data_IF_168981649205
#
_entry.id   IF_168981649205
#
_cell.length_a   1.000
_cell.length_b   1.000
_cell.length_c   1.000
_cell.angle_alpha   90.00
_cell.angle_beta   90.00
_cell.angle_gamma   90.00
#
_symmetry.space_group_name_H-M   'P 1'
#
loop_
_entity.id
_entity.type
_entity.pdbx_description
1 polymer ?
#
# COMPACT_ATOMS: atom_id res chain seq x y z
N UNK A 1 -23.57 -3.86 -1.22
CA UNK A 1 -21.93 -3.46 -0.58
C UNK A 1 -21.09 -4.95 -0.42
N UNK A 2 -20.41 -5.36 -0.56
CA UNK A 2 -19.53 -6.91 -0.98
C UNK A 2 -19.32 -7.08 0.52
N UNK A 3 -19.58 -7.82 1.64
CA UNK A 3 -19.54 -8.02 2.71
C UNK A 3 -17.78 -8.23 2.61
N UNK A 4 -17.35 -7.86 3.92
CA UNK A 4 -15.76 -8.01 4.36
C UNK A 4 -15.91 -8.75 5.31
N UNK A 5 -15.52 -10.06 4.67
CA UNK A 5 -15.58 -11.53 5.37
C UNK A 5 -13.98 -11.67 5.93
N UNK A 6 -13.79 -12.29 6.78
CA UNK A 6 -12.45 -12.58 7.92
C UNK A 6 -11.71 -13.39 6.58
N UNK A 7 -11.99 -14.49 5.65
CA UNK A 7 -10.59 -14.89 4.51
C UNK A 7 -10.81 -13.37 3.92
N UNK A 8 -11.36 -12.89 3.45
CA UNK A 8 -10.50 -11.87 2.52
C UNK A 8 -9.72 -10.84 2.89
N UNK A 9 -10.46 -10.58 4.54
CA UNK A 9 -8.90 -9.77 4.78
C UNK A 9 -7.99 -10.62 5.29
N UNK A 10 -7.78 -11.42 5.44
CA UNK A 10 -6.87 -12.40 6.08
C UNK A 10 -5.70 -12.79 4.86
N UNK A 11 -6.29 -13.03 3.41
CA UNK A 11 -6.02 -13.14 2.04
C UNK A 11 -5.25 -11.55 2.35
N UNK A 12 -5.73 -10.58 2.27
CA UNK A 12 -4.99 -9.41 1.91
C UNK A 12 -3.98 -9.06 2.72
N UNK A 13 -3.78 -9.33 4.58
CA UNK A 13 -2.97 -9.11 5.06
C UNK A 13 -1.99 -10.22 4.79
N UNK A 14 -2.22 -11.62 4.23
CA UNK A 14 -0.71 -12.83 3.94
C UNK A 14 -0.51 -11.97 2.59
N UNK A 15 -0.93 -11.76 1.75
CA UNK A 15 -0.43 -11.18 0.14
C UNK A 15 0.41 -9.74 0.86
N UNK A 16 -0.26 -8.86 1.59
CA UNK A 16 0.62 -7.93 2.41
C UNK A 16 2.48 -8.45 2.90
N UNK A 17 2.05 -8.93 3.43
CA UNK A 17 2.89 -9.31 4.61
C UNK A 17 4.37 -9.97 3.65
N UNK A 18 3.63 -10.95 2.65
CA UNK A 18 4.42 -12.28 2.09
C UNK A 18 5.24 -10.94 0.83
N UNK A 19 4.73 -10.37 0.35
CA UNK A 19 5.04 -9.19 -0.58
C UNK A 19 6.39 -7.78 0.19
N UNK A 20 6.03 -7.37 1.29
CA UNK A 20 6.92 -6.53 1.97
C UNK A 20 7.72 -7.24 2.53
N UNK A 21 7.64 -8.37 3.09
CA UNK A 21 8.93 -9.21 3.60
C UNK A 21 9.73 -9.44 2.25
N UNK A 22 8.96 -10.05 1.10
CA UNK A 22 10.32 -10.33 0.01
C UNK A 22 10.71 -8.67 -0.67
N UNK A 23 10.03 -8.06 -0.70
CA UNK A 23 10.48 -6.46 -0.98
C UNK A 23 11.71 -6.31 0.21
N UNK A 24 11.41 -5.94 1.19
CA UNK A 24 12.83 -5.70 2.20
C UNK A 24 14.17 -7.07 1.79
N UNK A 25 13.92 -8.03 1.85
CA UNK A 25 15.00 -9.04 2.06
C UNK A 25 15.73 -8.72 0.19
N UNK A 26 14.76 -8.77 -1.10
CA UNK A 26 15.78 -8.54 -2.20
C UNK A 26 16.22 -6.90 -2.30
N UNK A 27 15.59 -5.61 -2.10
CA UNK A 27 16.05 -4.35 -1.48
C UNK A 27 17.68 -4.47 -1.23
N UNK A 28 17.47 -5.43 0.48
CA UNK A 28 19.21 -5.22 1.28
C UNK A 28 19.87 -6.63 0.85
N UNK A 29 19.82 -7.22 -0.25
CA UNK A 29 20.49 -8.65 -0.85
C UNK A 29 20.96 -8.07 -1.86
N UNK A 30 20.62 -6.99 -2.81
CA UNK A 30 20.41 -7.24 -4.04
C UNK A 30 22.38 -6.91 -4.33
N UNK A 31 23.55 -6.92 -3.42
CA UNK A 31 24.81 -7.10 -3.49
C UNK A 31 25.16 -8.60 -4.67
N UNK A 32 26.27 -8.84 -4.66
CA UNK A 32 26.94 -9.96 -5.29
C UNK A 32 26.84 -11.13 -4.52
N UNK A 33 27.29 -10.88 -2.91
CA UNK A 33 27.91 -11.68 -1.90
C UNK A 33 26.18 -12.42 -1.60
N UNK A 34 24.96 -11.69 -1.60
CA UNK A 34 23.39 -12.01 -1.30
C UNK A 34 22.90 -12.28 -2.40
N UNK A 35 23.30 -12.60 -3.77
CA UNK A 35 22.26 -12.71 -5.25
C UNK A 35 21.26 -13.70 -4.61
N UNK A 36 21.70 -15.03 -4.36
CA UNK A 36 20.44 -15.53 -4.31
C UNK A 36 19.57 -15.58 -3.38
N UNK A 37 19.40 -14.83 -2.25
CA UNK A 37 18.60 -14.26 -1.40
C UNK A 37 18.05 -12.76 -1.63
N UNK A 38 18.71 -12.33 -2.80
CA UNK A 38 17.78 -11.14 -3.80
C UNK A 38 16.89 -11.57 -4.84
N UNK A 39 17.32 -12.74 -5.98
CA UNK A 39 16.51 -14.06 -6.38
C UNK A 39 15.67 -14.46 -5.97
N UNK A 40 15.57 -14.84 -5.11
CA UNK A 40 14.31 -16.08 -4.19
C UNK A 40 13.29 -14.73 -3.75
N UNK A 41 13.78 -13.57 -3.11
CA UNK A 41 12.92 -12.83 -2.55
C UNK A 41 11.91 -11.97 -3.59
N UNK A 42 12.94 -11.59 -4.91
CA UNK A 42 12.55 -10.75 -5.65
C UNK A 42 11.12 -11.95 -6.67
N UNK A 43 11.55 -13.53 -6.80
CA UNK A 43 10.56 -14.23 -7.52
C UNK A 43 9.14 -14.39 -6.19
N UNK A 44 10.02 -14.12 -5.33
CA UNK A 44 8.95 -14.58 -4.14
C UNK A 44 7.70 -13.19 -4.38
N UNK A 45 8.17 -12.31 -3.95
CA UNK A 45 7.79 -11.13 -4.65
C UNK A 45 6.50 -11.03 -5.62
N UNK A 46 7.30 -11.09 -6.94
CA UNK A 46 6.94 -11.51 -8.02
C UNK A 46 5.25 -12.31 -7.90
N UNK A 47 5.27 -13.57 -7.43
CA UNK A 47 4.60 -14.34 -7.27
C UNK A 47 3.34 -14.05 -6.22
N UNK A 48 3.84 -13.00 -5.46
CA UNK A 48 2.84 -12.74 -4.09
C UNK A 48 1.97 -11.53 -5.28
N UNK A 49 2.49 -10.57 -5.93
CA UNK A 49 1.74 -9.98 -6.71
C UNK A 49 1.24 -10.32 -7.95
N UNK A 50 1.58 -11.43 -8.70
CA UNK A 50 0.45 -12.42 -9.53
C UNK A 50 -0.49 -12.65 -8.90
N UNK A 51 -0.61 -13.75 -7.61
CA UNK A 51 -1.52 -13.94 -6.83
C UNK A 51 -2.51 -13.05 -6.67
N UNK A 52 -1.96 -11.53 -6.00
CA UNK A 52 -2.68 -10.38 -6.04
C UNK A 52 -3.74 -9.86 -6.57
N UNK A 53 -3.01 -10.09 -8.14
CA UNK A 53 -3.31 -9.36 -9.98
C UNK A 53 -4.62 -10.13 -9.75
N UNK A 54 -4.43 -11.86 -10.08
CA UNK A 54 -5.22 -12.62 -10.28
C UNK A 54 -6.77 -12.56 -9.52
N UNK A 55 -6.41 -12.67 -8.25
CA UNK A 55 -7.57 -12.49 -6.77
C UNK A 55 -8.58 -11.08 -7.27
N UNK A 56 -7.68 -9.65 -8.07
CA UNK A 56 -8.17 -8.60 -7.98
C UNK A 56 -9.16 -8.70 -9.48
N UNK A 57 -8.45 -9.38 -10.26
CA UNK A 57 -9.84 -9.62 -11.81
C UNK A 57 -10.80 -10.44 -11.68
N UNK A 58 -10.51 -11.60 -10.90
CA UNK A 58 -11.52 -12.68 -10.67
C UNK A 58 -12.73 -12.66 -9.73
N UNK A 59 -11.88 -10.62 -8.84
CA UNK A 59 -13.12 -10.74 -7.81
C UNK A 59 -13.36 -8.88 -7.97
N UNK A 60 -13.81 -8.76 -9.45
CA UNK A 60 -14.26 -7.42 -9.66
C UNK A 60 -15.13 -6.61 -8.85
N UNK A 61 -15.74 -6.98 -7.25
CA UNK A 61 -17.02 -6.13 -6.46
C UNK A 61 -15.94 -6.89 -5.13
N UNK A 62 -16.18 -5.81 -4.03
CA UNK A 62 -15.58 -5.77 -2.67
C UNK A 62 -13.97 -5.96 -2.40
N UNK A 63 -13.66 -6.01 -1.39
CA UNK A 63 -12.28 -5.78 -1.11
C UNK A 63 -10.72 -6.27 -1.67
N UNK A 64 -11.32 -7.31 -2.45
CA UNK A 64 -10.15 -7.92 -3.32
C UNK A 64 -10.26 -6.95 -4.49
N UNK A 65 -11.09 -6.13 -5.07
CA UNK A 65 -10.84 -5.89 -6.64
C UNK A 65 -9.75 -4.70 -7.01
N UNK A 66 -9.50 -4.68 -7.79
CA UNK A 66 -7.78 -3.52 -8.31
C UNK A 66 -8.84 -1.84 -7.81
N UNK A 67 -7.63 -1.32 -7.37
CA UNK A 67 -7.58 -0.54 -7.26
C UNK A 67 -8.10 0.75 -8.38
N UNK A 68 -9.14 1.65 -8.20
CA UNK A 68 -9.97 2.20 -9.08
C UNK A 68 -9.32 3.70 -8.60
N UNK A 69 -8.53 4.71 -8.89
CA UNK A 69 -7.93 5.78 -8.89
C UNK A 69 -9.67 6.96 -9.18
N UNK A 70 -9.84 8.31 -8.76
CA UNK A 70 -10.39 8.67 -9.39
C UNK A 70 -9.69 10.27 -8.55
N UNK A 71 -9.14 11.09 -10.23
CA UNK A 71 -8.79 12.23 -9.48
C UNK A 71 -10.26 13.39 -9.18
N UNK A 72 -11.16 13.37 -9.78
CA UNK A 72 -12.25 14.06 -9.00
C UNK A 72 -12.45 13.73 -7.15
N UNK A 73 -12.15 12.57 -6.91
CA UNK A 73 -12.14 12.07 -5.56
C UNK A 73 -11.22 12.85 -4.70
N UNK A 74 -9.96 12.79 -5.12
CA UNK A 74 -8.93 12.71 -4.49
C UNK A 74 -8.74 14.51 -4.51
N UNK A 75 -9.19 15.34 -5.24
CA UNK A 75 -9.50 16.68 -5.23
C UNK A 75 -10.17 17.48 -4.28
N UNK A 76 -11.32 16.65 -4.37
CA UNK A 76 -12.47 16.86 -3.43
C UNK A 76 -12.03 16.58 -2.11
N UNK A 77 -11.51 15.61 -2.07
CA UNK A 77 -11.20 14.63 -0.75
C UNK A 77 -9.69 15.94 -0.12
N UNK A 78 -8.78 16.58 -0.85
CA UNK A 78 -7.64 17.82 -0.80
C UNK A 78 -8.38 18.71 -0.23
N UNK A 79 -9.12 19.29 -0.80
CA UNK A 79 -9.92 19.97 -0.46
C UNK A 79 -10.22 20.44 0.94
N UNK A 80 -11.68 19.49 0.83
CA UNK A 80 -12.00 18.97 2.18
C UNK A 80 -11.44 19.00 3.84
N UNK A 81 -9.66 18.42 3.23
CA UNK A 81 -9.40 18.25 4.19
C UNK A 81 -8.59 19.44 4.84
N UNK A 82 -7.96 20.50 3.81
CA UNK A 82 -7.40 21.86 3.56
C UNK A 82 -8.23 22.57 4.42
N UNK A 83 -9.79 22.48 4.01
CA UNK A 83 -10.67 23.20 5.30
C UNK A 83 -10.70 22.57 6.40
N UNK A 84 -10.10 21.81 7.20
CA UNK A 84 -10.24 21.01 8.13
C UNK A 84 -11.64 20.32 8.63
N UNK A 85 -12.45 20.17 7.14
CA UNK A 85 -13.72 19.63 7.63
C UNK A 85 -13.78 18.08 8.23
N UNK A 86 -14.35 17.68 9.15
CA UNK A 86 -13.96 16.54 9.85
C UNK A 86 -14.74 15.34 9.11
N UNK A 87 -15.33 15.64 8.27
CA UNK A 87 -16.17 14.39 6.98
C UNK A 87 -15.09 14.15 6.22
N UNK A 88 -13.77 14.76 5.68
CA UNK A 88 -12.87 14.52 5.44
C UNK A 88 -12.08 12.73 5.77
N UNK A 89 -11.99 13.07 7.53
CA UNK A 89 -11.31 12.08 8.35
C UNK A 89 -12.18 11.03 8.38
N UNK A 90 -13.47 10.86 7.73
CA UNK A 90 -14.17 9.85 8.63
C UNK A 90 -14.54 9.00 7.58
N UNK A 91 -13.89 9.05 6.14
CA UNK A 91 -14.11 8.19 4.90
C UNK A 91 -12.48 7.61 4.76
N UNK A 92 -12.59 6.84 4.03
CA UNK A 92 -11.60 5.82 3.56
C UNK A 92 -10.97 6.78 2.11
N UNK A 93 -9.75 7.29 2.54
CA UNK A 93 -8.99 8.34 2.02
C UNK A 93 -8.37 8.13 0.53
N UNK A 94 -9.27 8.37 -0.94
CA UNK A 94 -9.16 8.70 -2.16
C UNK A 94 -7.39 7.84 -2.67
N UNK A 95 -6.44 8.83 -1.98
CA UNK A 95 -5.14 9.05 -1.71
C UNK A 95 -4.65 7.21 -1.47
N UNK A 96 -5.42 6.06 -0.83
CA UNK A 96 -5.03 4.76 -0.65
C UNK A 96 -5.46 4.15 -2.67
N UNK A 97 -6.32 4.46 -3.14
CA UNK A 97 -6.19 4.04 -4.11
C UNK A 97 -5.30 4.17 -5.46
N UNK A 98 -5.04 5.60 -5.52
CA UNK A 98 -3.62 6.26 -5.97
C UNK A 98 -1.95 5.53 -5.71
N UNK A 99 -1.96 5.40 -4.62
CA UNK A 99 -1.01 4.40 -3.47
C UNK A 99 -0.95 3.43 -3.89
N UNK A 100 -2.09 2.16 -3.88
CA UNK A 100 -2.25 1.33 -4.26
C UNK A 100 -1.87 0.94 -5.44
N UNK A 101 -2.39 2.22 -6.67
CA UNK A 101 -1.61 1.51 -8.32
C UNK A 101 -0.42 2.03 -8.34
N UNK A 102 -0.25 3.10 -7.67
CA UNK A 102 1.70 3.14 -8.13
C UNK A 102 2.65 2.07 -7.25
N UNK A 103 2.43 1.81 -6.85
CA UNK A 103 2.98 0.08 -5.96
C UNK A 103 2.86 -0.71 -6.68
N UNK A 104 1.90 -1.46 -7.07
CA UNK A 104 0.97 -2.45 -8.03
C UNK A 104 2.16 -2.22 -9.70
N UNK A 105 2.20 -0.86 -10.17
CA UNK A 105 2.64 -0.27 -11.12
C UNK A 105 4.58 -0.80 -11.05
N UNK A 106 4.82 0.29 -9.72
CA UNK A 106 6.54 0.72 -9.91
C UNK A 106 7.02 -0.94 -9.30
N UNK A 107 6.59 -0.97 -7.86
CA UNK A 107 7.23 -2.76 -7.55
C UNK A 107 7.09 -3.45 -8.77
N UNK A 108 5.51 -3.81 -9.54
CA UNK A 108 5.73 -4.81 -10.18
C UNK A 108 6.63 -4.40 -11.57
N UNK A 109 6.68 -3.18 -11.87
CA UNK A 109 7.44 -3.43 -13.17
C UNK A 109 9.07 -3.67 -12.49
N UNK A 110 9.79 -3.68 -11.39
CA UNK A 110 10.57 -3.94 -11.05
C UNK A 110 10.84 -5.38 -10.74
N UNK A 111 10.04 -5.91 -10.42
CA UNK A 111 9.82 -7.31 -9.96
C UNK A 111 9.71 -8.08 -11.59
N UNK A 112 9.32 -8.01 -12.70
CA UNK A 112 8.60 -8.36 -13.18
C UNK A 112 10.39 -8.28 -14.63
N UNK A 113 10.76 -6.33 -14.58
CA UNK A 113 12.08 -6.65 -14.76
C UNK A 113 13.25 -7.48 -14.55
N UNK A 114 13.02 -7.62 -12.87
CA UNK A 114 14.15 -8.41 -12.52
C UNK A 114 14.32 -9.96 -13.11
N UNK A 115 12.91 -10.69 -13.03
CA UNK A 115 12.50 -11.94 -13.71
C UNK A 115 13.15 -11.87 -15.21
N UNK A 116 13.01 -10.70 -15.86
CA UNK A 116 13.57 -10.63 -17.56
C UNK A 116 14.90 -10.57 -17.12
N UNK A 117 15.46 -9.87 -16.81
CA UNK A 117 17.19 -9.59 -16.40
C UNK A 117 17.79 -10.99 -16.51
N UNK A 118 17.42 -12.18 -15.52
CA UNK A 118 18.12 -13.47 -15.87
C UNK A 118 18.45 -13.77 -17.19
N UNK A 119 17.68 -13.53 -18.14
CA UNK A 119 17.79 -13.63 -19.68
C UNK A 119 17.66 -12.53 -20.71
N UNK A 120 17.60 -11.54 -20.49
CA UNK A 120 17.94 -10.33 -20.98
C UNK A 120 19.12 -9.34 -19.93
N UNK A 121 20.27 -9.64 -20.43
CA UNK A 121 21.08 -8.81 -19.52
C UNK A 121 20.54 -6.93 -20.07
N UNK A 122 20.52 -6.58 -21.02
CA UNK A 122 19.85 -5.05 -21.00
C UNK A 122 19.19 -4.57 -19.63
N UNK A 123 18.09 -5.44 -19.53
CA UNK A 123 17.17 -5.43 -18.72
C UNK A 123 17.68 -4.72 -17.09
N UNK A 124 18.91 -5.51 -16.92
CA UNK A 124 19.53 -5.06 -15.46
C UNK A 124 19.43 -3.79 -15.20
N UNK A 125 19.77 -2.72 -15.97
CA UNK A 125 19.82 -1.52 -15.88
C UNK A 125 18.23 -1.06 -15.66
N UNK A 126 17.86 -1.53 -16.26
CA UNK A 126 15.99 -1.20 -16.17
C UNK A 126 15.35 -1.19 -14.81
N UNK A 127 15.81 -3.04 -14.60
CA UNK A 127 15.46 -3.50 -13.04
C UNK A 127 16.44 -2.44 -11.69
N UNK A 128 17.58 -2.35 -11.85
CA UNK A 128 18.44 -1.68 -11.05
C UNK A 128 17.77 0.06 -11.03
N UNK A 129 17.28 0.46 -12.12
CA UNK A 129 16.68 2.09 -11.32
C UNK A 129 15.45 1.85 -10.83
N UNK A 130 14.27 1.07 -11.67
CA UNK A 130 12.72 0.24 -10.90
C UNK A 130 13.03 0.26 -9.75
N UNK A 131 14.11 -0.27 -9.04
CA UNK A 131 14.57 -1.03 -7.54
C UNK A 131 14.65 -0.09 -6.60
N UNK A 132 15.14 1.04 -7.33
CA UNK A 132 16.43 2.40 -6.35
C UNK A 132 14.64 3.35 -6.14
N UNK A 133 14.11 3.57 -7.26
CA UNK A 133 12.78 4.04 -7.22
C UNK A 133 11.85 3.48 -6.66
N UNK A 134 11.39 2.37 -6.54
CA UNK A 134 10.56 1.63 -5.87
C UNK A 134 10.64 2.04 -4.01
N UNK A 135 11.31 2.00 -3.62
CA UNK A 135 12.22 2.56 -2.33
C UNK A 135 11.01 3.60 -2.09
N UNK A 136 11.49 4.82 -2.25
CA UNK A 136 10.95 6.10 -2.45
C UNK A 136 9.21 6.35 -2.27
N UNK A 137 8.74 5.27 -3.34
CA UNK A 137 7.69 4.85 -3.72
C UNK A 137 6.72 4.10 -2.16
N UNK A 138 7.68 3.38 -1.87
CA UNK A 138 7.19 2.75 -0.47
C UNK A 138 7.27 3.25 0.34
N UNK A 139 8.20 4.41 0.77
CA UNK A 139 8.31 4.95 2.09
C UNK A 139 7.23 6.00 2.03
N UNK A 140 6.68 6.59 0.86
CA UNK A 140 5.85 7.69 0.44
C UNK A 140 4.40 6.84 1.22
N UNK A 141 4.02 5.67 0.73
CA UNK A 141 3.28 4.68 1.32
C UNK A 141 2.98 4.58 2.45
N UNK A 142 4.12 3.90 3.55
CA UNK A 142 4.17 4.05 4.31
C UNK A 142 3.62 5.32 5.77
N UNK A 143 4.37 6.24 5.10
CA UNK A 143 4.26 7.60 5.42
C UNK A 143 2.81 8.21 5.55
N UNK A 144 2.00 8.21 3.92
CA UNK A 144 0.25 8.40 4.04
C UNK A 144 -0.06 7.61 4.39
N UNK A 145 0.02 6.35 5.28
CA UNK A 145 -1.11 5.25 5.99
C UNK A 145 -0.51 6.00 7.49
N UNK A 146 0.52 5.85 7.59
CA UNK A 146 0.71 7.13 9.28
C UNK A 146 0.39 8.39 9.50
N UNK A 147 0.11 8.95 8.10
CA UNK A 147 -0.41 10.53 8.51
C UNK A 147 -1.84 10.25 8.63
N UNK A 148 -2.28 9.18 7.89
CA UNK A 148 -4.29 9.28 7.75
C UNK A 148 -4.68 8.66 9.11
N UNK A 149 -3.69 7.66 9.85
CA UNK A 149 -4.10 6.84 11.01
C UNK A 149 -3.79 7.96 11.61
N UNK A 150 -2.55 8.51 12.34
CA UNK A 150 -2.27 10.11 12.90
C UNK A 150 -3.81 10.91 13.01
N UNK A 151 -4.04 11.53 12.02
CA UNK A 151 -5.01 12.16 11.60
C UNK A 151 -6.69 11.79 12.17
N UNK A 152 -6.64 10.49 12.38
CA UNK A 152 -8.22 9.58 11.93
C UNK A 152 -7.87 9.50 14.41
N UNK A 153 -7.06 9.46 14.66
CA UNK A 153 -7.05 9.74 16.42
C UNK A 153 -7.39 10.89 16.71
N UNK A 154 -6.43 11.15 16.11
CA UNK A 154 -5.95 12.67 16.31
C UNK A 154 -7.96 13.64 16.77
N UNK A 155 -8.96 13.19 15.23
CA UNK A 155 -10.12 13.44 15.23
C UNK A 155 -11.29 12.82 15.90
N UNK A 156 -10.71 11.90 16.38
CA UNK A 156 -11.77 10.69 17.70
C UNK A 156 -11.32 11.37 18.71
N UNK A 157 -10.40 11.89 19.17
CA UNK A 157 -9.80 12.33 20.12
C UNK A 157 -10.50 13.79 20.41
N UNK A 158 -10.27 14.84 19.58
CA UNK A 158 -11.68 15.97 19.56
C UNK A 158 -12.87 15.97 19.53
N UNK A 159 -13.30 14.68 19.66
CA UNK A 159 -15.09 14.36 19.58
C UNK A 159 -15.21 13.64 20.52
N UNK A 160 -14.34 13.47 21.88
CA UNK A 160 -14.77 12.94 23.21
C UNK A 160 -15.48 14.11 23.85
N UNK A 161 -16.62 14.37 24.49
CA UNK A 161 -16.71 15.43 25.22
C UNK A 161 -16.36 15.28 26.79
N UNK A 162 -15.91 15.98 26.90
CA UNK A 162 -15.70 16.36 28.57
C UNK A 162 -16.08 16.03 29.29
N UNK A 163 -16.54 15.06 29.75
CA UNK A 163 -17.58 14.39 30.70
C UNK A 163 -16.94 14.02 32.10
N UNK A 164 -15.89 15.20 32.35
CA UNK A 164 -15.23 14.78 33.88
C UNK A 164 -15.54 15.86 34.49
N UNK A 165 -16.47 16.48 34.35
CA UNK A 165 -16.83 17.99 35.37
C UNK A 165 -17.85 18.16 35.71
N UNK A 166 -19.09 16.76 35.89
CA UNK A 166 -20.52 17.16 36.24
C UNK A 166 -20.67 16.04 37.68
N UNK A 167 -19.17 15.38 37.80
CA UNK A 167 -19.67 14.59 39.28
C UNK A 167 -18.63 14.84 40.59
N UNK A 168 -19.22 16.44 40.73
CA UNK A 168 -18.62 16.56 41.86
C UNK A 168 -19.66 17.56 42.34
N UNK A 169 -20.77 17.69 42.77
CA UNK A 169 -21.44 18.59 43.67
C UNK A 169 -22.74 17.88 44.53
N UNK A 170 -21.99 17.76 45.41
CA UNK A 170 -22.87 17.50 46.86
C UNK A 170 -24.76 18.19 47.00
#
# INVERSE_FOLDING_TARGET
MARRTPGRLLFLFAVHAALSGAFIVAYLTGDEDTYAMHQFAGYTALAALAVRLLAGVLMPVGPLRLPRPSLAAALDWLRRAALGEARAWGQRSPLLAWMALALLAVVGAAAVSGAVADFVVPMEKLHEALGEFSLPVVLAHVALVAALLGLKKAAGWRARPNTRHEVIAP
#
